data_IF_005072733430
#
_entry.id   IF_005072733430
#
_cell.length_a   1.000
_cell.length_b   1.000
_cell.length_c   1.000
_cell.angle_alpha   90.00
_cell.angle_beta   90.00
_cell.angle_gamma   90.00
#
_symmetry.space_group_name_H-M   'P 1'
#
loop_
_entity.id
_entity.type
_entity.pdbx_description
1 polymer ?
#
# COMPACT_ATOMS: atom_id res chain seq x y z
N UNK A 1 -21.64 29.09 -24.74
CA UNK A 1 -20.98 27.85 -24.94
C UNK A 1 -19.92 27.35 -24.42
N UNK A 2 -19.27 28.43 -23.68
CA UNK A 2 -18.38 28.08 -22.38
C UNK A 2 -17.77 27.35 -21.74
N UNK A 3 -18.99 27.18 -21.05
CA UNK A 3 -19.11 26.69 -19.96
C UNK A 3 -19.28 24.91 -19.52
N UNK A 4 -19.58 24.44 -20.87
CA UNK A 4 -19.33 22.85 -21.35
C UNK A 4 -18.19 22.67 -21.54
N UNK A 5 -17.43 23.26 -22.74
CA UNK A 5 -16.09 23.08 -23.04
C UNK A 5 -15.15 23.08 -21.89
N UNK A 6 -15.34 23.87 -20.91
CA UNK A 6 -14.09 23.92 -19.99
C UNK A 6 -14.51 22.70 -19.01
N UNK A 7 -16.14 22.54 -18.68
CA UNK A 7 -16.39 21.15 -17.84
C UNK A 7 -15.50 19.87 -18.22
N UNK A 8 -15.53 19.90 -19.57
CA UNK A 8 -15.42 18.81 -20.02
C UNK A 8 -13.54 18.64 -20.12
N UNK A 9 -13.23 19.65 -20.40
CA UNK A 9 -11.56 19.75 -20.22
C UNK A 9 -11.02 19.28 -18.97
N UNK A 10 -11.75 19.92 -17.99
CA UNK A 10 -11.56 19.65 -16.22
C UNK A 10 -11.60 18.66 -16.05
N UNK A 11 -12.54 17.46 -16.25
CA UNK A 11 -13.24 16.31 -15.74
C UNK A 11 -11.66 15.39 -16.94
N UNK A 12 -11.38 15.38 -18.20
CA UNK A 12 -10.52 15.22 -18.49
C UNK A 12 -9.05 14.94 -17.81
N UNK A 13 -8.58 16.05 -17.96
CA UNK A 13 -7.49 16.18 -16.76
C UNK A 13 -7.34 15.55 -15.67
N UNK A 14 -8.32 15.92 -14.51
CA UNK A 14 -8.20 14.91 -13.67
C UNK A 14 -8.48 13.10 -13.60
N UNK A 15 -9.36 12.81 -15.19
CA UNK A 15 -9.10 11.14 -15.48
C UNK A 15 -7.62 11.09 -15.41
N UNK A 16 -6.93 11.96 -16.19
CA UNK A 16 -5.50 11.73 -16.60
C UNK A 16 -4.29 11.53 -15.34
N UNK A 17 -4.40 12.40 -14.55
CA UNK A 17 -3.92 12.52 -12.79
C UNK A 17 -4.29 11.32 -12.36
N UNK A 18 -5.68 10.77 -11.88
CA UNK A 18 -6.03 9.64 -11.23
C UNK A 18 -5.27 8.36 -12.38
N UNK A 19 -5.31 8.49 -13.88
CA UNK A 19 -4.55 6.88 -14.25
C UNK A 19 -2.99 6.83 -14.12
N UNK A 20 -2.26 8.00 -13.96
CA UNK A 20 -0.95 8.21 -13.77
C UNK A 20 -0.89 7.77 -12.27
N UNK A 21 -1.86 8.03 -11.58
CA UNK A 21 -1.67 7.54 -9.65
C UNK A 21 -2.00 5.76 -10.15
N UNK A 22 -2.73 5.68 -10.34
CA UNK A 22 -3.00 4.01 -10.63
C UNK A 22 -1.42 3.48 -11.32
N UNK A 23 -0.86 3.97 -11.68
CA UNK A 23 -0.27 3.49 -12.71
C UNK A 23 1.06 3.66 -11.69
N UNK A 24 1.35 4.66 -10.93
CA UNK A 24 2.76 4.53 -10.27
C UNK A 24 2.41 3.71 -8.53
N UNK A 25 1.13 3.38 -8.49
CA UNK A 25 0.47 2.65 -7.32
C UNK A 25 0.75 1.41 -7.69
N UNK A 26 0.36 1.14 -8.89
CA UNK A 26 0.42 -0.17 -9.46
C UNK A 26 2.09 -0.62 -9.34
N UNK A 27 2.83 0.30 -10.09
CA UNK A 27 5.09 -0.11 -9.69
C UNK A 27 4.90 -0.14 -8.51
N UNK A 28 4.51 0.95 -6.86
CA UNK A 28 4.86 0.66 -5.77
C UNK A 28 4.32 -1.13 -5.41
N UNK A 29 2.99 -1.63 -5.72
CA UNK A 29 2.64 -2.97 -5.55
C UNK A 29 3.94 -3.99 -5.99
N UNK A 30 4.19 -3.82 -7.13
CA UNK A 30 4.83 -4.41 -7.76
C UNK A 30 6.52 -4.65 -6.95
N UNK A 31 6.74 -3.37 -6.50
CA UNK A 31 8.06 -3.30 -6.12
C UNK A 31 7.67 -3.82 -4.50
N UNK A 32 6.92 -3.86 -4.10
CA UNK A 32 6.52 -4.58 -2.30
C UNK A 32 6.74 -6.18 -2.40
N UNK A 33 5.85 -6.48 -3.97
CA UNK A 33 6.29 -7.98 -4.34
C UNK A 33 7.83 -8.48 -4.70
N UNK A 34 8.27 -7.89 -4.87
CA UNK A 34 9.92 -8.25 -5.02
C UNK A 34 10.59 -8.50 -4.22
N UNK A 35 9.97 -7.49 -3.33
CA UNK A 35 10.69 -7.16 -1.74
C UNK A 35 10.43 -8.70 -0.95
N UNK A 36 9.07 -9.08 -1.09
CA UNK A 36 8.57 -10.16 -0.14
C UNK A 36 9.16 -11.60 -1.42
N UNK A 37 9.74 -11.46 -2.63
CA UNK A 37 10.21 -12.94 -3.27
C UNK A 37 11.93 -12.49 -2.46
N UNK A 38 12.77 -11.98 -2.56
CA UNK A 38 13.63 -11.49 -1.60
C UNK A 38 13.41 -12.19 -0.46
N UNK A 39 12.39 -11.72 0.82
CA UNK A 39 12.40 -12.50 1.63
C UNK A 39 11.92 -13.79 1.87
N UNK A 40 11.93 -13.95 0.55
CA UNK A 40 11.45 -16.12 0.45
C UNK A 40 12.94 -16.67 0.25
N UNK A 41 13.79 -15.52 -0.12
CA UNK A 41 15.57 -16.43 -0.05
C UNK A 41 15.95 -16.40 0.99
N UNK A 42 15.19 -16.56 2.43
CA UNK A 42 15.61 -16.47 3.96
C UNK A 42 17.19 -15.84 4.18
N UNK A 43 17.36 -14.20 3.47
CA UNK A 43 18.53 -13.87 4.00
C UNK A 43 18.63 -13.94 5.56
N UNK A 44 19.78 -14.63 5.31
CA UNK A 44 20.68 -15.07 6.90
C UNK A 44 21.52 -13.92 7.94
N UNK A 45 21.46 -12.29 7.44
CA UNK A 45 21.75 -11.78 7.83
C UNK A 45 20.52 -10.96 7.89
N UNK A 46 20.33 -10.32 9.80
CA UNK A 46 19.01 -10.11 10.66
C UNK A 46 19.02 -7.97 9.74
N UNK A 47 20.02 -7.53 9.42
CA UNK A 47 19.57 -6.50 9.08
C UNK A 47 19.71 -6.27 7.58
N UNK A 48 20.04 -7.07 6.85
CA UNK A 48 19.00 -6.92 5.73
C UNK A 48 17.66 -7.69 5.25
N UNK A 49 17.14 -8.57 6.37
CA UNK A 49 15.81 -9.01 6.12
C UNK A 49 15.16 -8.10 7.06
N UNK A 50 15.48 -6.74 7.93
CA UNK A 50 14.61 -6.00 8.54
C UNK A 50 14.46 -5.16 7.18
N UNK A 51 15.55 -4.75 6.46
CA UNK A 51 15.64 -3.47 5.84
C UNK A 51 14.69 -3.88 4.04
N UNK A 52 14.65 -5.66 3.96
CA UNK A 52 13.78 -5.78 2.82
C UNK A 52 12.11 -6.03 3.85
N UNK A 53 12.02 -5.85 4.54
CA UNK A 53 10.42 -5.97 5.04
C UNK A 53 10.42 -4.52 5.75
N UNK A 54 11.12 -3.77 5.60
CA UNK A 54 10.97 -2.10 5.56
C UNK A 54 10.06 -2.00 4.59
N UNK A 55 10.97 -2.12 3.26
CA UNK A 55 10.93 -1.81 1.93
C UNK A 55 9.74 -2.62 1.31
N UNK A 56 9.16 -3.36 1.85
CA UNK A 56 8.15 -4.35 1.28
C UNK A 56 7.00 -3.48 1.87
N UNK A 57 6.70 -3.34 3.34
CA UNK A 57 5.68 -2.25 3.71
C UNK A 57 5.70 -0.84 3.44
N UNK A 58 7.03 0.18 3.16
CA UNK A 58 6.61 1.09 3.14
C UNK A 58 6.34 1.14 1.56
N UNK A 59 6.83 0.28 0.22
CA UNK A 59 6.35 0.13 -0.72
C UNK A 59 4.66 -0.19 -1.12
N UNK A 60 4.38 -1.00 -0.03
CA UNK A 60 2.77 -1.53 -0.44
C UNK A 60 2.10 -0.08 0.65
N UNK A 61 2.48 0.49 1.68
CA UNK A 61 1.80 1.57 2.29
C UNK A 61 1.40 2.88 1.31
N UNK A 62 2.78 3.10 0.68
CA UNK A 62 2.61 4.50 -0.57
C UNK A 62 1.43 4.87 -0.80
N UNK A 63 0.94 3.92 -1.94
CA UNK A 63 -0.56 4.22 -2.38
C UNK A 63 -1.58 4.35 -2.16
N UNK A 64 -1.58 4.69 -0.31
CA UNK A 64 -2.37 4.73 0.29
C UNK A 64 -2.06 5.92 1.30
N UNK A 65 -1.19 6.06 1.44
CA UNK A 65 -0.35 7.59 2.46
C UNK A 65 -1.53 8.31 1.80
N UNK A 66 -1.52 9.50 3.10
CA UNK A 66 -2.06 11.24 2.43
C UNK A 66 -1.36 11.94 2.70
N UNK A 67 0.11 11.65 2.90
CA UNK A 67 1.02 12.86 2.95
C UNK A 67 1.38 13.51 1.54
N UNK A 68 0.31 14.12 0.75
CA UNK A 68 0.72 15.07 -0.24
C UNK A 68 0.77 16.62 -0.08
N UNK A 69 1.65 17.13 -0.10
CA UNK A 69 1.85 18.72 0.14
C UNK A 69 1.52 18.98 -0.36
N UNK A 70 0.63 20.29 0.08
CA UNK A 70 -0.88 21.20 -0.11
C UNK A 70 -1.07 21.27 -1.65
N UNK A 71 -0.51 21.08 -2.26
CA UNK A 71 -0.28 21.98 -3.76
C UNK A 71 0.11 20.75 -4.97
N UNK A 72 -0.63 20.37 -5.97
CA UNK A 72 0.00 20.28 -7.42
C UNK A 72 0.43 18.43 -7.39
N UNK A 73 -0.86 17.62 -7.82
CA UNK A 73 -1.10 16.43 -8.95
C UNK A 73 -0.84 14.78 -8.18
N UNK A 74 -2.18 14.41 -7.13
CA UNK A 74 -2.42 13.06 -7.02
C UNK A 74 -3.54 13.51 -5.74
N UNK A 75 -4.50 13.82 -6.40
CA UNK A 75 -5.15 13.90 -5.53
C UNK A 75 -6.30 13.17 -4.43
N UNK A 76 -6.18 11.94 -4.81
CA UNK A 76 -6.80 10.76 -3.73
C UNK A 76 -5.99 9.92 -3.76
N UNK A 77 -6.00 8.77 -2.57
CA UNK A 77 -5.34 7.47 -2.17
C UNK A 77 -6.16 6.78 -3.43
N UNK A 78 -5.09 5.73 -3.61
CA UNK A 78 -5.44 4.29 -4.35
C UNK A 78 -6.47 3.97 -3.26
N UNK A 79 -8.16 4.15 -3.55
CA UNK A 79 -9.16 3.52 -2.62
C UNK A 79 -9.69 2.62 -3.10
N UNK A 80 -9.58 1.91 -2.00
CA UNK A 80 -10.74 0.19 -2.30
C UNK A 80 -11.26 -0.07 -0.82
N UNK A 81 -12.17 -0.33 -1.35
CA UNK A 81 -13.09 -0.37 0.25
C UNK A 81 -12.92 -1.86 0.73
N UNK A 82 -13.39 -2.38 2.05
CA UNK A 82 -14.02 -4.07 2.84
C UNK A 82 -14.66 -4.61 1.86
N UNK A 83 -15.57 -4.13 0.89
CA UNK A 83 -16.13 -4.97 -0.37
C UNK A 83 -14.93 -5.65 -1.55
N UNK A 84 -14.01 -4.78 -1.59
CA UNK A 84 -13.15 -5.15 -2.89
C UNK A 84 -12.84 -6.32 -2.50
N UNK A 85 -12.03 -6.91 -1.73
CA UNK A 85 -11.25 -8.00 -0.81
C UNK A 85 -11.45 -8.36 0.29
N UNK A 86 -11.20 -9.52 0.33
CA UNK A 86 -12.02 -10.69 1.16
C UNK A 86 -11.53 -9.94 2.91
N UNK A 87 -12.52 -10.00 3.99
CA UNK A 87 -12.33 -8.81 4.87
C UNK A 87 -10.67 -9.49 5.82
N UNK A 88 -10.32 -10.44 5.81
CA UNK A 88 -9.29 -10.83 5.95
C UNK A 88 -7.84 -9.82 5.65
N UNK A 89 -7.99 -9.71 4.10
CA UNK A 89 -6.99 -9.01 3.40
C UNK A 89 -6.83 -7.97 3.82
N UNK A 90 -8.29 -7.05 3.81
CA UNK A 90 -8.46 -5.96 4.43
C UNK A 90 -8.15 -5.62 5.90
N UNK A 91 -8.28 -6.61 6.98
CA UNK A 91 -7.54 -6.11 8.20
C UNK A 91 -6.06 -6.06 7.87
N UNK A 92 -5.64 -7.20 7.26
CA UNK A 92 -4.29 -6.99 7.12
C UNK A 92 -3.68 -5.75 6.48
N UNK A 93 -4.16 -5.10 5.67
CA UNK A 93 -3.64 -3.70 4.34
C UNK A 93 -4.42 -2.23 5.80
N UNK A 94 -5.03 -2.72 6.91
CA UNK A 94 -5.11 -1.70 7.75
C UNK A 94 -4.19 -1.70 8.67
N UNK A 95 -3.92 -2.87 9.17
CA UNK A 95 -2.59 -3.24 10.16
C UNK A 95 -1.46 -2.84 9.24
N UNK A 96 -0.83 -3.10 7.83
CA UNK A 96 0.52 -2.15 7.13
C UNK A 96 0.33 -1.10 7.14
N UNK A 97 -1.00 -0.10 6.97
CA UNK A 97 -1.08 1.21 6.97
C UNK A 97 -0.59 1.48 8.72
N UNK A 98 -1.34 0.56 9.38
CA UNK A 98 -0.98 1.13 11.11
C UNK A 98 0.60 0.80 11.05
N UNK A 99 1.50 0.09 10.83
CA UNK A 99 2.55 -0.36 11.18
C UNK A 99 3.48 0.83 10.42
N UNK A 100 3.58 1.13 8.88
CA UNK A 100 4.06 2.56 8.64
C UNK A 100 4.04 3.55 9.26
N UNK A 101 3.00 3.76 9.64
CA UNK A 101 2.55 5.13 10.32
C UNK A 101 3.33 5.60 11.42
N UNK A 102 3.39 4.35 11.90
CA UNK A 102 3.89 4.00 13.37
C UNK A 102 4.95 4.09 13.77
N UNK A 103 5.42 2.79 12.96
CA UNK A 103 7.15 2.17 13.18
C UNK A 103 8.14 2.62 12.36
N UNK A 104 7.86 3.26 10.87
CA UNK A 104 8.56 4.31 9.84
C UNK A 104 8.45 4.80 9.90
N UNK A 105 7.47 6.02 10.45
CA UNK A 105 7.12 7.48 9.66
C UNK A 105 8.26 7.86 11.08
N UNK A 106 8.62 7.52 12.38
CA UNK A 106 9.52 8.12 13.37
C UNK A 106 10.98 7.54 13.41
N UNK A 107 11.32 6.83 12.54
CA UNK A 107 13.22 6.33 13.04
C UNK A 107 13.89 6.84 13.13
N UNK A 108 13.58 8.20 12.90
CA UNK A 108 15.00 9.27 13.36
C UNK A 108 14.91 9.26 15.02
N UNK A 109 13.39 8.63 15.95
CA UNK A 109 13.60 9.21 16.96
C UNK A 109 12.51 8.00 17.96
N UNK A 110 13.89 7.11 19.09
CA UNK A 110 13.01 6.11 19.51
C UNK A 110 12.40 4.64 19.25
N UNK A 111 13.27 3.85 19.03
CA UNK A 111 13.14 2.61 18.68
C UNK A 111 12.23 1.94 19.48
N UNK A 112 11.54 2.29 20.35
CA UNK A 112 11.16 1.79 21.58
C UNK A 112 9.30 0.75 21.46
N UNK A 113 8.20 1.22 20.96
CA UNK A 113 7.48 0.44 20.64
C UNK A 113 7.20 0.36 19.05
N UNK A 114 7.04 -1.42 19.14
CA UNK A 114 5.81 -1.64 18.22
C UNK A 114 5.33 -2.78 17.55
N UNK A 115 5.30 -3.94 18.26
CA UNK A 115 4.95 -5.79 18.08
C UNK A 115 4.15 -5.72 17.58
N UNK A 116 3.78 -6.31 16.21
CA UNK A 116 2.26 -6.62 15.73
C UNK A 116 2.57 -8.13 15.52
N UNK A 117 1.77 -9.21 16.76
CA UNK A 117 1.52 -10.56 16.62
C UNK A 117 0.88 -10.83 15.96
N UNK A 118 1.04 -11.16 14.48
CA UNK A 118 -0.13 -11.79 13.34
C UNK A 118 -0.98 -13.45 13.68
N UNK A 119 -1.69 -12.86 14.51
CA UNK A 119 -2.39 -13.99 14.93
C UNK A 119 -3.85 -14.22 13.75
N UNK A 120 -3.90 -15.39 12.99
CA UNK A 120 -4.76 -15.48 11.92
C UNK A 120 -6.17 -15.55 12.49
N UNK A 121 -6.31 -15.60 14.20
CA UNK A 121 -7.56 -15.92 14.47
C UNK A 121 -8.34 -14.74 15.85
N UNK A 122 -8.84 -13.94 15.84
CA UNK A 122 -9.17 -12.73 16.53
C UNK A 122 -8.61 -13.47 18.04
N UNK A 123 -8.02 -12.54 18.83
CA UNK A 123 -8.06 -12.10 20.06
C UNK A 123 -7.02 -11.07 20.94
N UNK A 124 -7.61 -9.94 21.69
CA UNK A 124 -6.43 -8.43 21.81
C UNK A 124 -5.55 -8.66 23.03
N UNK A 125 -4.54 -7.59 22.90
CA UNK A 125 -3.49 -7.17 23.11
C UNK A 125 -3.49 -7.55 24.67
N UNK A 126 -2.09 -7.63 25.22
CA UNK A 126 -1.34 -7.41 25.87
C UNK A 126 -0.10 -8.51 26.24
N UNK A 127 0.81 -8.59 26.65
CA UNK A 127 1.83 -8.29 27.24
C UNK A 127 3.58 -8.15 26.85
N UNK A 128 3.85 -6.65 27.14
CA UNK A 128 5.22 -6.16 26.86
C UNK A 128 6.78 -7.35 27.35
N UNK A 129 7.04 -7.33 26.60
CA UNK A 129 8.42 -7.66 26.65
C UNK A 129 9.81 -6.95 25.26
N UNK A 130 10.24 -5.89 25.38
CA UNK A 130 11.30 -5.38 24.50
C UNK A 130 12.20 -6.74 24.05
N UNK A 131 12.64 -6.91 22.74
CA UNK A 131 13.97 -7.55 22.50
C UNK A 131 13.47 -7.51 20.62
N UNK A 132 14.24 -6.97 19.84
CA UNK A 132 14.38 -7.17 18.37
C UNK A 132 13.25 -7.27 17.55
N UNK A 133 12.68 -6.48 16.93
CA UNK A 133 11.34 -6.58 16.04
C UNK A 133 11.94 -7.52 15.14
N UNK A 134 11.29 -9.04 15.45
CA UNK A 134 10.95 -9.88 14.23
C UNK A 134 9.97 -9.42 13.82
N UNK A 135 9.81 -8.79 12.70
CA UNK A 135 8.54 -8.14 11.33
C UNK A 135 7.99 -9.62 11.12
N UNK A 136 7.72 -10.48 11.40
CA UNK A 136 7.25 -11.73 10.58
C UNK A 136 6.25 -11.56 10.15
N UNK A 137 6.25 -10.87 8.71
CA UNK A 137 5.03 -10.68 8.18
C UNK A 137 4.83 -12.35 7.49
N UNK A 138 3.52 -12.66 7.27
CA UNK A 138 3.06 -13.72 7.08
C UNK A 138 3.07 -13.60 5.33
N UNK A 139 4.11 -14.11 4.84
CA UNK A 139 4.48 -13.64 3.58
C UNK A 139 3.86 -14.00 2.61
N UNK A 140 2.97 -15.28 2.54
CA UNK A 140 1.82 -15.90 2.07
C UNK A 140 0.77 -14.24 1.66
N UNK A 141 -0.10 -14.28 3.11
CA UNK A 141 -0.97 -13.61 3.07
C UNK A 141 -0.41 -11.95 3.07
N UNK A 142 0.41 -11.27 2.76
CA UNK A 142 0.92 -10.44 2.59
C UNK A 142 1.47 -10.58 1.05
N UNK A 143 1.62 -11.39 0.46
CA UNK A 143 1.51 -11.52 -1.05
C UNK A 143 0.10 -11.38 -1.48
N UNK A 144 -0.73 -12.24 -1.18
CA UNK A 144 -2.37 -12.74 -1.44
C UNK A 144 -2.64 -11.21 -1.67
N UNK A 145 -2.73 -10.29 -0.40
CA UNK A 145 -2.59 -8.98 -0.37
C UNK A 145 -2.14 -8.05 -1.73
N UNK A 146 -1.03 -8.07 -1.34
CA UNK A 146 0.01 -7.36 -2.87
C UNK A 146 -1.09 -7.78 -4.45
N UNK A 147 -1.00 -9.12 -4.57
CA UNK A 147 -1.72 -9.43 -5.69
C UNK A 147 -3.41 -9.01 -5.61
N UNK A 148 -4.07 -8.91 -4.61
CA UNK A 148 -5.24 -8.29 -4.46
C UNK A 148 -5.78 -7.06 -4.95
N UNK A 149 -4.42 -6.17 -4.25
CA UNK A 149 -4.64 -4.69 -4.91
C UNK A 149 -3.86 -4.60 -5.99
N UNK A 150 -2.90 -5.13 -6.59
CA UNK A 150 -2.44 -4.60 -7.89
C UNK A 150 -3.20 -5.70 -8.79
N UNK A 151 -4.61 -6.52 -8.78
CA UNK A 151 -5.63 -6.78 -9.58
C UNK A 151 -6.68 -5.68 -9.57
N UNK A 152 -7.26 -5.05 -8.66
CA UNK A 152 -7.85 -3.83 -8.44
C UNK A 152 -7.45 -2.60 -9.42
N UNK A 153 -5.78 -2.31 -8.76
CA UNK A 153 -5.09 -1.32 -9.84
C UNK A 153 -5.75 -1.69 -11.14
N UNK A 154 -5.21 -2.92 -11.76
CA UNK A 154 -4.82 -3.38 -13.31
C UNK A 154 -6.60 -3.13 -13.83
N UNK A 155 -7.16 -3.41 -13.01
CA UNK A 155 -9.18 -3.55 -13.52
C UNK A 155 -9.14 -1.99 -13.70
N UNK A 156 -8.90 -0.79 -12.66
CA UNK A 156 -9.29 0.62 -12.80
C UNK A 156 -8.89 0.68 -13.98
N UNK A 157 -7.42 0.85 -14.21
CA UNK A 157 -6.55 0.84 -15.32
C UNK A 157 -7.18 0.68 -16.85
N UNK A 158 -7.82 -0.90 -17.00
CA UNK A 158 -8.10 -1.15 -17.97
C UNK A 158 -9.72 -0.14 -18.45
N UNK A 159 -10.55 -0.03 -17.56
CA UNK A 159 -11.70 0.64 -17.47
C UNK A 159 -11.63 2.11 -18.00
N UNK A 160 -10.35 3.03 -17.50
CA UNK A 160 -9.91 4.02 -17.74
C UNK A 160 -9.69 3.92 -19.75
N UNK A 161 -8.67 3.09 -19.99
CA UNK A 161 -8.26 3.10 -21.58
C UNK A 161 -9.37 3.04 -21.85
N UNK A 162 -10.76 1.99 -21.73
CA UNK A 162 -11.78 1.29 -22.51
C UNK A 162 -12.40 3.02 -22.73
N UNK A 163 -12.60 3.89 -21.63
CA UNK A 163 -13.25 5.30 -21.88
C UNK A 163 -12.67 5.48 -22.49
N UNK A 164 -11.60 6.01 -22.69
CA UNK A 164 -10.59 7.11 -23.40
C UNK A 164 -10.64 6.36 -24.70
N UNK A 165 -10.99 4.64 -25.29
CA UNK A 165 -11.08 4.95 -26.61
C UNK A 165 -12.45 5.10 -27.09
N UNK A 166 -13.26 5.94 -26.58
CA UNK A 166 -14.27 6.14 -26.58
C UNK A 166 -14.72 7.38 -27.28
N UNK A 167 -13.68 8.25 -27.12
CA UNK A 167 -13.81 9.45 -27.37
C UNK A 167 -12.98 10.10 -27.86
#
# INVERSE_FOLDING_TARGET
MTTKQNKENFDLEKGKKRHLRIILSSNDIKQALSFVEKLREEPTDKVIRQALETAAVVSYARPFSGNFGTEQVAERPLLFNENDIPEHLFNLHEEIKRLRNTAYAHTCANSNELFIEWNSENIPLGHFKILTYELNICLNSFENLCRAVLKLATKAELEFQAVRSKV
#
